data_IF_794870183791
#
_entry.id   IF_794870183791
#
_cell.length_a   1.000
_cell.length_b   1.000
_cell.length_c   1.000
_cell.angle_alpha   90.00
_cell.angle_beta   90.00
_cell.angle_gamma   90.00
#
_symmetry.space_group_name_H-M   'P 1'
#
loop_
_entity.id
_entity.type
_entity.pdbx_description
1 polymer ?
#
# COMPACT_ATOMS: atom_id res chain seq x y z
N UNK A 1 1.21 4.17 -13.12
CA UNK A 1 0.73 5.65 -12.50
C UNK A 1 1.75 6.42 -11.93
N UNK A 2 1.43 8.20 -12.56
CA UNK A 2 2.15 9.15 -11.83
C UNK A 2 1.82 9.97 -10.42
N UNK A 3 1.69 9.64 -9.58
CA UNK A 3 1.10 9.65 -8.22
C UNK A 3 1.86 10.98 -7.26
N UNK A 4 0.92 11.98 -7.10
CA UNK A 4 1.84 13.15 -6.96
C UNK A 4 2.13 12.89 -5.17
N UNK A 5 3.47 13.49 -5.04
CA UNK A 5 4.45 13.19 -3.78
C UNK A 5 3.48 12.42 -2.26
N UNK A 6 2.22 13.62 -2.01
CA UNK A 6 1.41 14.14 -1.18
C UNK A 6 2.71 14.16 0.58
N UNK A 7 2.18 14.57 1.59
CA UNK A 7 2.72 14.50 2.75
C UNK A 7 3.14 13.13 3.51
N UNK A 8 4.08 12.59 3.84
CA UNK A 8 3.76 11.52 4.41
C UNK A 8 3.52 11.76 5.92
N UNK A 9 2.32 10.85 6.43
CA UNK A 9 1.46 11.09 7.47
C UNK A 9 2.36 9.86 8.67
N UNK A 10 2.49 8.82 7.98
CA UNK A 10 2.79 7.52 8.52
C UNK A 10 3.83 6.77 7.70
N UNK A 11 5.21 6.35 8.59
CA UNK A 11 5.52 5.12 7.99
C UNK A 11 6.13 4.14 9.08
N UNK A 12 5.41 2.67 8.71
CA UNK A 12 5.82 1.45 9.82
C UNK A 12 6.22 0.45 8.73
N UNK A 13 6.89 -0.68 9.64
CA UNK A 13 6.79 -1.67 8.82
C UNK A 13 5.92 -3.07 8.40
N UNK A 14 5.99 -3.46 8.16
CA UNK A 14 4.51 -4.40 7.23
C UNK A 14 4.52 -5.72 8.12
N UNK A 15 3.80 -6.42 8.31
CA UNK A 15 3.25 -7.40 8.60
C UNK A 15 1.75 -7.79 8.90
N UNK A 16 1.45 -9.07 9.17
CA UNK A 16 0.04 -9.66 8.90
C UNK A 16 -1.00 -8.96 10.07
N UNK A 17 -0.68 -8.54 10.81
CA UNK A 17 -1.53 -8.32 11.74
C UNK A 17 -1.30 -6.29 11.56
N UNK A 18 0.21 -6.25 11.31
CA UNK A 18 -0.07 -4.40 11.30
C UNK A 18 -0.32 -4.10 9.83
N UNK A 19 -0.76 -4.57 8.86
CA UNK A 19 -1.63 -4.24 7.30
C UNK A 19 -3.06 -3.68 7.67
N UNK A 20 -3.59 -5.24 8.48
CA UNK A 20 -4.79 -5.44 8.82
C UNK A 20 -5.17 -4.13 9.82
N UNK A 21 -4.20 -3.70 10.80
CA UNK A 21 -4.60 -3.04 12.24
C UNK A 21 -4.59 -1.45 11.34
N UNK A 22 -3.52 -1.23 10.38
CA UNK A 22 -3.79 -0.06 10.00
C UNK A 22 -5.00 0.16 8.59
N UNK A 23 -5.34 -0.70 7.63
CA UNK A 23 -6.47 -0.50 6.69
C UNK A 23 -7.68 -0.26 7.76
N UNK A 24 -8.18 -1.23 8.89
CA UNK A 24 -9.17 -0.93 9.77
C UNK A 24 -8.76 0.62 10.18
N UNK A 25 -7.84 1.13 10.73
CA UNK A 25 -7.72 1.98 11.14
C UNK A 25 -7.70 3.22 10.00
N UNK A 26 -7.40 3.05 8.92
CA UNK A 26 -7.81 4.16 7.71
C UNK A 26 -9.26 3.92 7.30
N UNK A 27 -9.68 3.38 7.33
CA UNK A 27 -11.50 3.00 7.19
C UNK A 27 -11.96 3.64 8.16
N UNK A 28 -11.92 3.52 9.65
CA UNK A 28 -12.20 3.81 10.23
C UNK A 28 -12.48 5.85 10.37
N UNK A 29 -11.09 6.29 9.77
CA UNK A 29 -11.12 7.56 9.62
C UNK A 29 -11.50 7.94 8.81
N UNK A 30 -12.31 7.14 7.86
CA UNK A 30 -12.69 7.81 6.21
C UNK A 30 -11.93 8.48 5.32
N UNK A 31 -10.45 7.74 5.80
CA UNK A 31 -8.94 8.33 4.88
C UNK A 31 -9.23 8.50 3.82
N UNK A 32 -8.93 9.51 3.53
CA UNK A 32 -8.75 10.00 1.63
C UNK A 32 -7.27 10.25 1.53
N UNK A 33 -6.44 9.29 0.48
CA UNK A 33 -4.92 9.88 0.24
C UNK A 33 -4.58 8.01 -0.17
N UNK A 34 -3.52 7.93 0.02
CA UNK A 34 -2.72 6.68 -0.43
C UNK A 34 -1.81 5.72 0.90
N UNK A 35 -2.35 4.45 0.40
CA UNK A 35 -1.24 3.87 1.06
C UNK A 35 -0.07 2.81 0.21
N UNK A 36 1.43 3.41 0.31
CA UNK A 36 2.62 3.09 -0.31
C UNK A 36 2.65 1.58 0.51
N UNK A 37 3.29 0.55 -0.66
CA UNK A 37 3.48 -0.33 0.02
C UNK A 37 5.32 -0.30 -0.97
N UNK A 38 6.38 -1.35 0.13
CA UNK A 38 7.48 -1.16 -0.84
C UNK A 38 7.99 -2.11 -0.07
N UNK A 39 9.10 -3.25 -0.72
CA UNK A 39 9.16 -4.55 -0.33
C UNK A 39 10.38 -4.80 -1.50
N UNK A 40 11.70 -5.36 -1.03
CA UNK A 40 12.86 -6.11 -1.56
C UNK A 40 12.60 -7.35 -1.32
N UNK A 41 12.61 -8.47 -2.86
CA UNK A 41 12.63 -10.04 -2.61
C UNK A 41 13.90 -10.09 -3.71
N UNK A 42 14.90 -10.34 -2.63
CA UNK A 42 16.17 -10.80 -3.43
C UNK A 42 16.64 -9.52 -3.93
N UNK A 43 16.68 -9.49 -5.79
CA UNK A 43 16.82 -8.07 -6.19
C UNK A 43 15.50 -7.52 -6.95
N UNK A 44 14.94 -7.95 -6.62
CA UNK A 44 13.82 -7.50 -7.27
C UNK A 44 12.76 -6.43 -6.37
N UNK A 45 13.02 -5.14 -6.31
CA UNK A 45 12.20 -4.08 -6.11
C UNK A 45 10.42 -4.36 -6.14
N UNK A 46 9.63 -4.33 -5.31
CA UNK A 46 8.27 -4.48 -5.66
C UNK A 46 7.70 -3.11 -4.96
N UNK A 47 6.87 -2.19 -5.48
CA UNK A 47 5.88 -1.36 -4.77
C UNK A 47 4.64 -1.84 -5.29
N UNK A 48 3.94 -1.22 -4.21
CA UNK A 48 2.13 -1.13 -3.95
C UNK A 48 1.97 0.36 -3.53
N UNK A 49 0.26 0.45 -4.89
CA UNK A 49 -0.02 2.19 -4.15
C UNK A 49 -1.50 1.79 -4.07
N UNK A 50 -2.19 2.23 -3.30
CA UNK A 50 -3.42 1.96 -2.95
C UNK A 50 -4.19 3.17 -2.58
N UNK A 51 -4.95 3.70 -3.47
CA UNK A 51 -5.76 5.23 -3.43
C UNK A 51 -6.65 4.85 -2.68
N UNK A 52 -7.17 5.59 -1.83
CA UNK A 52 -8.35 5.59 -0.29
C UNK A 52 -9.33 6.68 -0.66
N UNK A 53 -10.31 6.38 -0.94
CA UNK A 53 -11.26 7.50 -0.79
C UNK A 53 -12.55 7.32 0.61
N UNK A 54 -12.79 8.06 1.32
CA UNK A 54 -13.70 7.57 2.73
C UNK A 54 -13.09 6.35 3.25
N UNK A 55 -12.09 6.12 3.43
CA UNK A 55 -11.60 4.71 4.01
C UNK A 55 -11.52 3.85 2.88
N UNK A 56 -11.75 3.45 1.63
CA UNK A 56 -12.35 2.71 0.81
C UNK A 56 -11.60 2.97 -0.27
N UNK A 57 -11.29 1.56 -1.02
CA UNK A 57 -9.79 1.27 -1.79
C UNK A 57 -10.32 1.80 -2.87
N UNK A 58 -10.19 2.58 -3.66
CA UNK A 58 -10.65 2.84 -5.62
C UNK A 58 -9.99 2.95 -6.54
N UNK A 59 -8.09 2.60 -6.13
CA UNK A 59 -7.45 2.39 -7.03
C UNK A 59 -6.25 1.76 -6.99
N UNK A 60 -5.38 0.79 -7.53
CA UNK A 60 -4.34 0.18 -6.86
C UNK A 60 -3.69 -0.40 -8.34
N UNK A 61 -2.28 -0.07 -7.79
CA UNK A 61 -1.51 -0.59 -8.99
C UNK A 61 -0.22 -1.30 -8.64
N UNK A 62 0.25 -2.22 -8.79
CA UNK A 62 1.76 -3.01 -8.34
C UNK A 62 2.62 -2.96 -9.26
N UNK A 63 3.63 -2.50 -8.62
CA UNK A 63 5.03 -2.42 -9.94
C UNK A 63 6.05 -3.68 -9.26
N UNK A 64 6.19 -4.46 -10.03
CA UNK A 64 7.38 -5.27 -9.78
C UNK A 64 8.06 -5.66 -10.93
N UNK A 65 8.65 -6.90 -11.37
CA UNK A 65 9.08 -7.13 -12.88
C UNK A 65 7.99 -7.32 -13.57
N UNK A 66 6.40 -7.41 -13.59
CA UNK A 66 5.12 -7.40 -13.99
C UNK A 66 4.66 -6.33 -13.39
N UNK A 67 3.90 -5.00 -14.17
CA UNK A 67 3.15 -4.11 -13.35
C UNK A 67 1.68 -4.77 -13.80
N UNK A 68 0.68 -4.90 -12.81
CA UNK A 68 -0.71 -4.71 -12.36
C UNK A 68 -1.27 -3.74 -12.17
N UNK A 69 -2.84 -3.93 -12.04
CA UNK A 69 -3.48 -2.94 -11.82
C UNK A 69 -5.26 -2.89 -11.42
N UNK A 70 -5.74 -2.61 -10.25
CA UNK A 70 -6.98 -2.75 -10.26
C UNK A 70 -7.28 -3.92 -9.15
N UNK A 71 -8.14 -4.88 -9.40
CA UNK A 71 -8.12 -5.78 -8.19
C UNK A 71 -7.17 -7.22 -8.04
N UNK A 72 -6.56 -7.42 -9.20
CA UNK A 72 -5.38 -7.62 -9.10
C UNK A 72 -3.86 -7.37 -8.14
N UNK A 73 -4.11 -6.07 -8.57
CA UNK A 73 -3.13 -5.12 -7.97
C UNK A 73 -3.01 -5.33 -5.92
N UNK A 74 -4.44 -5.40 -5.84
CA UNK A 74 -4.45 -5.33 -4.81
C UNK A 74 -4.27 -6.50 -4.07
N UNK A 75 -4.33 -7.79 -4.46
CA UNK A 75 -3.88 -9.12 -3.79
C UNK A 75 -2.51 -8.72 -3.54
N UNK A 76 -1.27 -8.32 -4.86
CA UNK A 76 -0.41 -8.36 -4.72
C UNK A 76 0.52 -7.19 -3.47
N UNK A 77 -0.29 -6.37 -3.59
CA UNK A 77 0.04 -5.22 -2.42
C UNK A 77 0.07 -5.81 -0.95
N UNK A 78 -1.33 -6.71 -0.48
CA UNK A 78 -2.08 -7.20 0.80
C UNK A 78 -0.63 -8.11 0.58
N UNK A 79 -0.30 -9.24 -0.07
CA UNK A 79 1.08 -9.77 0.10
C UNK A 79 2.53 -9.45 0.26
N UNK A 80 2.57 -8.06 -0.25
CA UNK A 80 3.69 -7.76 0.31
C UNK A 80 4.01 -7.12 1.21
N UNK A 81 2.45 -6.49 1.27
CA UNK A 81 2.01 -5.73 3.10
C UNK A 81 2.63 -6.42 4.14
N UNK A 82 2.07 -8.25 4.12
CA UNK A 82 2.06 -8.95 5.08
C UNK A 82 3.49 -9.49 5.42
N UNK A 83 4.05 -9.12 4.69
CA UNK A 83 5.89 -9.29 5.13
C UNK A 83 6.72 -8.33 6.12
N UNK A 84 7.33 -8.72 7.12
CA UNK A 84 7.93 -7.70 8.47
C UNK A 84 8.86 -6.98 7.16
N UNK A 85 9.31 -7.71 6.40
CA UNK A 85 10.48 -6.23 5.77
C UNK A 85 9.98 -5.88 4.09
N UNK A 86 8.43 -5.55 4.37
CA UNK A 86 8.08 -4.37 3.71
C UNK A 86 7.54 -3.35 4.55
N UNK A 87 7.94 -2.07 3.64
CA UNK A 87 7.52 -0.71 3.96
C UNK A 87 6.36 0.09 4.00
N UNK A 88 5.36 0.19 5.03
CA UNK A 88 4.16 0.53 4.48
C UNK A 88 4.04 2.37 4.83
N UNK A 89 3.58 3.10 4.03
CA UNK A 89 3.41 4.83 3.79
C UNK A 89 2.02 4.92 3.69
N UNK A 90 1.33 6.15 4.60
CA UNK A 90 0.53 6.47 4.37
C UNK A 90 0.45 8.00 4.00
N UNK A 91 -0.15 8.19 2.92
CA UNK A 91 0.23 9.84 2.51
C UNK A 91 -1.15 10.83 2.23
N UNK A 92 -0.90 11.66 2.50
CA UNK A 92 -1.96 12.46 1.92
C UNK A 92 -2.13 13.92 0.78
#
# INVERSE_FOLDING_TARGET
MEVPPGRVEQISDGGPEAIRELLAELRAMKFNGLLKTSVVRGETPAEGVLVLRGGDGVLAEHRSEVEVTGADAVLEILKDAASEKSRLEVRT
#
